data_IF_883116255299
#
_entry.id   IF_883116255299
#
_cell.length_a   1.000
_cell.length_b   1.000
_cell.length_c   1.000
_cell.angle_alpha   90.00
_cell.angle_beta   90.00
_cell.angle_gamma   90.00
#
_symmetry.space_group_name_H-M   'P 1'
#
loop_
_entity.id
_entity.type
_entity.pdbx_description
1 polymer ?
#
# COMPACT_ATOMS: atom_id res chain seq x y z
N UNK A 1 -0.14 -34.19 48.34
CA UNK A 1 1.29 -34.27 48.55
C UNK A 1 1.53 -32.42 48.03
N UNK A 2 1.28 -31.21 48.65
CA UNK A 2 2.32 -30.06 48.31
C UNK A 2 2.58 -29.74 46.56
N UNK A 3 1.42 -28.74 46.14
CA UNK A 3 1.46 -27.33 46.77
C UNK A 3 2.06 -26.54 45.53
N UNK A 4 0.89 -25.79 45.08
CA UNK A 4 1.86 -24.83 43.68
C UNK A 4 2.12 -23.53 43.72
N UNK A 5 2.47 -23.25 45.24
CA UNK A 5 3.46 -22.17 45.33
C UNK A 5 4.95 -21.28 45.22
N UNK A 6 5.79 -22.74 45.10
CA UNK A 6 7.01 -22.75 44.86
C UNK A 6 7.67 -22.31 43.33
N UNK A 7 6.55 -22.54 42.05
CA UNK A 7 6.76 -21.79 40.95
C UNK A 7 7.14 -20.47 41.02
N UNK A 8 5.90 -19.52 41.89
CA UNK A 8 6.28 -17.99 41.63
C UNK A 8 7.08 -17.17 42.90
N UNK A 9 8.28 -17.48 43.14
CA UNK A 9 9.19 -16.96 44.09
C UNK A 9 10.53 -16.26 44.33
N UNK A 10 11.24 -16.73 42.96
CA UNK A 10 12.54 -17.34 43.06
C UNK A 10 13.35 -17.22 41.36
N UNK A 11 12.64 -15.77 41.03
CA UNK A 11 13.10 -14.22 41.07
C UNK A 11 14.07 -13.83 41.85
N UNK A 12 15.27 -12.97 41.27
CA UNK A 12 15.62 -12.33 41.69
C UNK A 12 16.95 -12.50 42.11
N UNK A 13 18.54 -12.19 41.89
CA UNK A 13 19.76 -12.21 42.51
C UNK A 13 20.63 -13.61 41.99
N UNK A 14 21.75 -13.44 41.15
CA UNK A 14 23.05 -13.65 41.11
C UNK A 14 23.62 -13.42 39.55
N UNK A 15 23.34 -12.86 39.08
CA UNK A 15 24.44 -11.35 39.00
C UNK A 15 25.83 -11.99 39.63
N UNK A 16 26.99 -12.27 38.91
CA UNK A 16 28.16 -12.44 38.76
C UNK A 16 28.73 -13.14 37.74
N UNK A 17 28.72 -12.57 36.22
CA UNK A 17 29.64 -11.81 36.18
C UNK A 17 31.30 -12.11 36.34
N UNK A 18 31.84 -12.15 35.29
CA UNK A 18 33.40 -12.19 34.70
C UNK A 18 34.07 -13.45 34.87
N UNK A 19 34.86 -14.15 33.24
CA UNK A 19 35.74 -13.35 32.56
C UNK A 19 36.14 -14.27 31.45
N UNK A 20 36.15 -14.22 30.20
CA UNK A 20 37.12 -13.67 29.55
C UNK A 20 37.01 -13.89 28.11
N UNK A 21 36.49 -12.50 27.08
CA UNK A 21 37.26 -12.09 26.09
C UNK A 21 38.30 -12.95 25.08
N UNK A 22 37.44 -12.52 23.80
CA UNK A 22 37.49 -11.66 22.96
C UNK A 22 37.50 -12.06 20.80
N UNK A 23 36.14 -11.40 20.80
CA UNK A 23 36.27 -11.12 18.79
C UNK A 23 35.38 -10.47 18.85
N UNK A 24 34.89 -9.27 19.09
CA UNK A 24 34.59 -8.37 18.48
C UNK A 24 34.16 -8.39 16.52
N UNK A 25 33.13 -9.55 16.03
CA UNK A 25 32.38 -9.05 14.91
C UNK A 25 31.13 -8.06 15.13
N UNK A 26 31.34 -6.82 14.55
CA UNK A 26 30.15 -6.15 14.23
C UNK A 26 28.93 -6.87 13.84
N UNK A 27 28.20 -6.51 14.01
CA UNK A 27 26.55 -6.60 12.77
C UNK A 27 26.83 -5.72 11.98
N UNK A 28 27.31 -6.24 10.60
CA UNK A 28 27.15 -5.35 9.55
C UNK A 28 25.56 -4.85 9.59
N UNK A 29 25.13 -3.75 9.64
CA UNK A 29 23.88 -3.06 9.83
C UNK A 29 23.92 -3.37 7.90
N UNK A 30 22.44 -4.09 7.71
CA UNK A 30 21.82 -4.30 6.55
C UNK A 30 21.57 -3.09 6.79
N UNK A 31 21.98 -2.17 5.11
CA UNK A 31 21.10 -0.77 4.85
C UNK A 31 19.78 -1.11 5.04
N UNK A 32 18.64 -0.21 5.77
CA UNK A 32 17.46 0.04 5.34
C UNK A 32 17.31 0.30 4.34
N UNK A 33 16.94 -1.18 3.18
CA UNK A 33 16.37 -1.15 2.27
C UNK A 33 14.74 -1.16 2.63
N UNK A 34 14.36 -0.23 2.50
CA UNK A 34 12.57 -0.08 2.15
C UNK A 34 12.28 -1.39 2.29
N UNK A 35 11.46 -1.54 2.97
CA UNK A 35 10.33 -2.80 3.47
C UNK A 35 9.23 -2.59 2.63
N UNK A 36 9.54 -2.99 1.20
CA UNK A 36 7.94 -3.16 0.31
C UNK A 36 7.50 -3.88 0.69
N UNK A 37 5.82 -3.41 0.93
CA UNK A 37 4.83 -4.50 1.07
C UNK A 37 5.18 -5.31 0.11
N UNK A 38 4.75 -6.87 0.83
CA UNK A 38 4.75 -7.90 -0.02
C UNK A 38 4.18 -7.45 -1.29
N UNK A 39 4.76 -7.88 -1.83
CA UNK A 39 4.01 -8.11 -3.98
C UNK A 39 2.96 -8.70 -3.77
N UNK A 40 1.66 -8.68 -4.00
CA UNK A 40 0.67 -9.32 -4.32
C UNK A 40 0.57 -9.99 -5.08
N UNK A 41 0.47 -11.47 -4.60
CA UNK A 41 0.31 -12.27 -6.01
C UNK A 41 -0.90 -11.85 -6.41
N UNK A 42 -1.27 -11.43 -7.51
CA UNK A 42 -2.22 -10.94 -7.96
C UNK A 42 -1.82 -9.45 -9.02
N UNK A 43 -0.94 -8.64 -8.86
CA UNK A 43 -0.50 -7.82 -9.82
C UNK A 43 0.55 -8.61 -10.94
N UNK A 44 -0.65 -9.34 -11.15
CA UNK A 44 -0.08 -9.53 -13.12
C UNK A 44 -0.74 -8.53 -13.42
N UNK A 45 1.01 -8.11 -14.56
CA UNK A 45 1.03 -6.24 -14.72
C UNK A 45 0.02 -6.90 -16.23
N UNK A 46 -1.47 -6.79 -15.99
CA UNK A 46 -2.19 -6.34 -16.83
C UNK A 46 -1.96 -6.14 -18.46
N UNK A 47 -1.73 -6.35 -19.58
CA UNK A 47 -1.26 -5.58 -20.63
C UNK A 47 -2.03 -4.84 -20.73
N UNK A 48 -1.78 -3.33 -20.38
CA UNK A 48 -2.64 -2.53 -20.98
C UNK A 48 -2.29 -2.12 -22.31
N UNK A 49 -3.88 -2.22 -23.09
CA UNK A 49 -3.65 -2.17 -24.68
C UNK A 49 -3.52 -0.79 -25.36
N UNK A 50 -3.50 0.26 -24.43
CA UNK A 50 -3.99 1.91 -24.33
C UNK A 50 -3.11 2.35 -24.40
N UNK A 51 -2.91 3.85 -24.77
CA UNK A 51 -2.07 4.92 -24.72
C UNK A 51 -1.13 5.05 -23.00
N UNK A 52 -0.50 5.49 -22.87
CA UNK A 52 0.32 5.42 -21.29
C UNK A 52 -1.05 6.32 -20.28
N UNK A 53 -0.96 5.70 -19.05
CA UNK A 53 -1.86 6.18 -17.82
C UNK A 53 -1.66 8.07 -17.77
N UNK A 54 -2.79 8.62 -18.42
CA UNK A 54 -3.15 9.66 -18.40
C UNK A 54 -2.56 10.59 -17.10
N UNK A 55 -1.84 11.65 -17.35
CA UNK A 55 -0.78 12.51 -16.47
C UNK A 55 -1.98 13.67 -15.35
N UNK A 56 -1.68 13.43 -14.03
CA UNK A 56 -2.75 14.42 -13.64
C UNK A 56 -2.86 16.43 -13.88
N UNK A 57 -3.93 16.62 -13.74
CA UNK A 57 -4.88 16.25 -13.32
C UNK A 57 -5.75 15.30 -14.47
N UNK A 58 -5.73 14.87 -15.66
CA UNK A 58 -6.41 14.44 -16.45
C UNK A 58 -7.01 12.86 -15.88
N UNK A 59 -8.07 12.82 -16.79
CA UNK A 59 -8.55 11.29 -16.62
C UNK A 59 -8.82 10.66 -17.68
N UNK A 60 -8.40 10.78 -18.71
CA UNK A 60 -8.47 10.22 -20.07
C UNK A 60 -6.90 10.49 -20.88
N UNK A 61 -6.48 9.24 -21.70
CA UNK A 61 -5.94 9.60 -22.76
C UNK A 61 -5.93 8.91 -23.47
N UNK A 62 -6.17 9.50 -24.74
CA UNK A 62 -6.48 8.69 -26.05
C UNK A 62 -5.17 9.33 -26.83
N UNK A 63 -5.17 8.32 -28.14
CA UNK A 63 -4.11 7.77 -29.09
C UNK A 63 -4.89 8.27 -30.78
N UNK A 64 -3.91 7.90 -31.48
CA UNK A 64 -4.84 8.37 -33.02
C UNK A 64 -5.11 7.16 -33.39
N UNK A 65 -5.16 5.93 -32.98
CA UNK A 65 -5.92 5.08 -33.38
C UNK A 65 -7.27 4.65 -32.39
N UNK A 66 -7.70 5.63 -31.68
CA UNK A 66 -8.51 5.67 -31.07
C UNK A 66 -8.68 4.83 -29.72
N UNK A 67 -7.55 4.56 -29.36
CA UNK A 67 -7.42 3.65 -28.07
C UNK A 67 -7.45 4.76 -27.06
N UNK A 68 -8.04 4.60 -25.91
CA UNK A 68 -8.22 5.30 -24.20
C UNK A 68 -8.08 4.39 -23.51
N UNK A 69 -7.17 5.09 -22.05
CA UNK A 69 -6.85 5.13 -20.79
C UNK A 69 -7.66 5.80 -20.09
N UNK A 70 -8.25 5.42 -19.30
CA UNK A 70 -8.75 5.54 -18.07
C UNK A 70 -8.17 5.95 -16.62
N UNK A 71 -8.30 7.32 -15.97
CA UNK A 71 -7.68 6.77 -14.54
C UNK A 71 -9.18 6.38 -13.51
N UNK A 72 -8.66 5.27 -12.94
CA UNK A 72 -9.58 4.89 -12.02
C UNK A 72 -9.88 6.05 -11.04
N UNK A 73 -10.50 6.34 -9.94
CA UNK A 73 -10.65 6.26 -8.89
C UNK A 73 -11.36 6.14 -8.16
N UNK A 74 -10.89 6.22 -6.48
CA UNK A 74 -11.48 5.32 -5.99
C UNK A 74 -12.37 6.39 -5.11
N UNK A 75 -14.00 5.69 -4.86
CA UNK A 75 -15.12 6.98 -4.29
C UNK A 75 -14.65 6.98 -2.33
N UNK A 76 -15.18 7.61 -2.18
CA UNK A 76 -14.59 8.09 -0.92
C UNK A 76 -16.26 8.14 -0.03
N UNK A 77 -17.56 7.96 -0.81
CA UNK A 77 -18.73 8.39 -0.08
C UNK A 77 -19.87 7.91 -0.84
N UNK A 78 -20.45 7.33 -1.12
CA UNK A 78 -21.54 6.55 -2.02
C UNK A 78 -22.23 7.88 -3.07
N UNK A 79 -22.43 7.26 -4.18
CA UNK A 79 -22.81 7.92 -5.27
C UNK A 79 -24.33 7.81 -4.91
N UNK A 80 -24.91 9.09 -5.42
CA UNK A 80 -26.18 8.81 -5.53
C UNK A 80 -26.77 9.04 -6.85
N UNK A 81 -27.57 8.41 -7.75
CA UNK A 81 -27.92 8.73 -9.13
C UNK A 81 -29.47 8.83 -9.38
N UNK A 82 -30.04 10.36 -9.16
CA UNK A 82 -31.35 11.01 -9.25
C UNK A 82 -31.27 11.95 -10.66
N UNK A 83 -29.93 11.75 -11.34
CA UNK A 83 -30.10 12.82 -12.58
C UNK A 83 -29.33 13.98 -12.36
N UNK A 84 -29.17 14.73 -10.67
CA UNK A 84 -28.15 15.66 -10.55
C UNK A 84 -26.70 15.42 -10.34
N UNK A 85 -25.75 16.14 -10.82
CA UNK A 85 -24.64 16.03 -10.92
C UNK A 85 -23.68 16.56 -9.32
N UNK A 86 -23.85 16.21 -8.22
CA UNK A 86 -24.10 17.69 -7.45
C UNK A 86 -22.74 16.74 -6.23
N UNK A 87 -22.65 15.49 -6.41
CA UNK A 87 -21.24 14.83 -5.83
C UNK A 87 -20.34 15.65 -5.94
N UNK A 88 -19.17 15.31 -4.56
CA UNK A 88 -18.08 16.04 -4.48
C UNK A 88 -17.03 15.51 -5.92
N UNK A 89 -17.01 14.25 -6.51
CA UNK A 89 -16.44 13.34 -7.39
C UNK A 89 -16.20 14.15 -8.84
N UNK A 90 -17.85 14.83 -8.84
CA UNK A 90 -17.92 15.63 -10.45
C UNK A 90 -17.60 16.72 -9.82
N UNK A 91 -17.26 17.63 -8.69
CA UNK A 91 -16.72 18.76 -8.40
C UNK A 91 -15.29 19.08 -8.94
N UNK A 92 -14.45 18.01 -8.28
CA UNK A 92 -13.24 18.03 -7.98
C UNK A 92 -12.33 17.39 -9.12
N UNK A 93 -13.04 16.21 -9.85
CA UNK A 93 -12.39 15.44 -10.92
C UNK A 93 -12.56 16.39 -12.21
N UNK A 94 -11.53 16.28 -12.90
CA UNK A 94 -11.94 16.34 -14.33
C UNK A 94 -12.70 15.45 -15.17
N UNK A 95 -13.73 15.75 -15.71
CA UNK A 95 -14.99 14.34 -16.54
C UNK A 95 -13.86 13.84 -17.73
N UNK A 96 -14.59 12.56 -17.77
CA UNK A 96 -13.70 11.85 -19.62
C UNK A 96 -14.70 12.89 -20.30
N UNK A 97 -14.07 13.11 -21.43
CA UNK A 97 -15.11 14.04 -22.37
C UNK A 97 -14.90 13.46 -23.66
N UNK A 98 -15.45 13.63 -24.37
CA UNK A 98 -15.84 12.94 -26.02
C UNK A 98 -16.02 11.52 -26.59
N UNK A 99 -17.45 11.26 -25.21
CA UNK A 99 -17.73 10.03 -25.14
C UNK A 99 -19.04 10.40 -26.33
N UNK A 100 -19.10 9.05 -27.39
CA UNK A 100 -20.11 9.49 -28.52
C UNK A 100 -20.58 8.41 -28.68
N UNK A 101 -22.57 8.46 -28.38
CA UNK A 101 -23.10 7.08 -28.13
C UNK A 101 -23.98 7.49 -29.81
N UNK A 102 -24.58 5.92 -30.70
CA UNK A 102 -24.74 6.20 -31.97
C UNK A 102 -26.27 5.12 -31.76
#
# INVERSE_FOLDING_TARGET
MNSPALQRAIRIAAVLVATTALATAAPAAQPAGETAPPAQPGAQQERMFGPPPPAPPATIARDAANQATLRAVRLTAPLDIDGELDEQVYRDLSPASDFIQI
#
